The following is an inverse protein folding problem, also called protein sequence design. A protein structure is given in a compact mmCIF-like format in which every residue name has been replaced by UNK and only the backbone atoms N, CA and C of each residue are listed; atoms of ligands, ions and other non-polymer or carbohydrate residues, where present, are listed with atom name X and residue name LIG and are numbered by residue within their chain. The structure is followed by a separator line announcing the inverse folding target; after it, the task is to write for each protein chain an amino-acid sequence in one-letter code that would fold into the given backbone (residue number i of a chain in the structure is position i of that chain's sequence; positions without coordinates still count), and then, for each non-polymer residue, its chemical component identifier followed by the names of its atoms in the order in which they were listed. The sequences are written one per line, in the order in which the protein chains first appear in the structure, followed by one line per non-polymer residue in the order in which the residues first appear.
data_IF_038564177552
#
_entry.id   IF_038564177552
#
_cell.length_a   1.000
_cell.length_b   1.000
_cell.length_c   1.000
_cell.angle_alpha   90.00
_cell.angle_beta   90.00
_cell.angle_gamma   90.00
#
_symmetry.space_group_name_H-M   'P 1'
#
loop_
_entity.id
_entity.type
_entity.pdbx_description
1 polymer ?
#
# COMPACT_ATOMS: atom_id res chain seq x y z
N UNK A 1 -12.93 -17.06 -15.08
CA UNK A 1 -13.36 -16.76 -13.87
C UNK A 1 -12.37 -16.80 -12.47
N UNK A 2 -11.59 -15.50 -12.51
CA UNK A 2 -10.66 -15.72 -11.87
C UNK A 2 -11.57 -15.13 -10.22
N UNK A 3 -11.41 -16.07 -9.47
CA UNK A 3 -12.34 -15.69 -8.39
C UNK A 3 -11.17 -14.76 -7.52
N UNK A 4 -11.21 -13.10 -7.49
CA UNK A 4 -10.72 -12.55 -7.09
C UNK A 4 -10.95 -13.02 -5.12
N UNK A 5 -10.23 -13.17 -5.04
CA UNK A 5 -10.30 -13.91 -3.21
C UNK A 5 -9.67 -13.01 -2.62
N UNK A 6 -10.19 -11.79 -2.12
CA UNK A 6 -9.92 -11.15 -0.40
C UNK A 6 -9.05 -11.66 -0.15
N UNK A 7 -8.05 -10.19 -0.37
CA UNK A 7 -6.47 -10.11 0.53
C UNK A 7 -6.81 -11.18 1.87
N UNK A 8 -5.97 -12.14 2.20
CA UNK A 8 -6.24 -12.87 3.22
C UNK A 8 -5.83 -11.95 4.64
N UNK A 9 -7.23 -12.05 5.00
CA UNK A 9 -7.44 -11.60 6.38
C UNK A 9 -6.25 -11.47 7.47
N UNK A 10 -5.64 -12.58 7.33
CA UNK A 10 -4.12 -13.07 7.95
C UNK A 10 -3.00 -12.52 8.05
N UNK A 11 -3.19 -11.94 6.82
CA UNK A 11 -1.42 -10.70 6.24
C UNK A 11 -1.90 -9.67 6.78
N UNK A 12 -3.00 -8.83 6.72
CA UNK A 12 -3.25 -7.82 6.77
C UNK A 12 -3.01 -7.60 8.57
N UNK A 13 -3.56 -8.62 9.42
CA UNK A 13 -3.45 -8.29 10.83
C UNK A 13 -1.91 -8.39 11.27
N UNK A 14 -1.03 -8.66 10.32
CA UNK A 14 0.57 -8.25 10.94
C UNK A 14 0.87 -7.10 10.20
N UNK A 15 -0.06 -6.39 9.35
CA UNK A 15 0.27 -4.81 8.87
C UNK A 15 -0.19 -3.89 9.56
N UNK A 16 0.45 -2.87 9.98
CA UNK A 16 0.66 -1.87 11.13
C UNK A 16 -0.92 -1.42 10.60
N UNK A 17 -1.41 -0.47 11.63
CA UNK A 17 -2.76 -0.26 11.51
C UNK A 17 -3.44 1.10 10.02
N UNK A 18 -2.11 1.82 9.55
CA UNK A 18 -1.96 2.56 8.73
C UNK A 18 -1.62 1.77 7.40
N UNK A 19 -0.72 1.18 7.24
CA UNK A 19 -0.52 0.12 5.84
C UNK A 19 -1.56 -0.83 5.53
N UNK A 20 -2.69 -1.41 6.59
CA UNK A 20 -3.84 -2.17 6.46
C UNK A 20 -4.66 -1.48 5.38
N UNK A 21 -4.93 0.18 6.41
CA UNK A 21 -6.19 0.79 5.80
C UNK A 21 -6.03 1.54 4.12
N UNK A 22 -4.10 1.47 3.69
CA UNK A 22 -3.60 1.36 2.44
C UNK A 22 -4.21 0.53 1.41
N UNK A 23 -4.04 -0.72 1.92
CA UNK A 23 -4.07 -2.09 1.27
C UNK A 23 -5.51 -2.17 0.93
N UNK A 24 -6.70 -2.01 2.05
CA UNK A 24 -7.49 -2.32 2.05
C UNK A 24 -8.19 -0.96 0.90
N UNK A 25 -7.93 0.31 0.93
CA UNK A 25 -8.19 1.02 0.03
C UNK A 25 -7.91 0.77 -1.67
N UNK A 26 -6.58 -0.02 -1.61
CA UNK A 26 -6.07 0.41 -2.84
C UNK A 26 -6.42 -1.15 -3.11
N UNK A 27 -6.96 -2.28 -3.23
CA UNK A 27 -7.37 -3.87 -3.17
C UNK A 27 -8.73 -3.95 -2.71
N UNK A 28 -9.23 -3.40 -2.04
CA UNK A 28 -11.36 -3.32 -2.26
C UNK A 28 -11.48 -2.04 -2.81
N UNK A 29 -12.20 -2.54 -3.56
CA UNK A 29 -13.36 -1.37 -4.63
C UNK A 29 -12.97 -1.69 -6.14
N UNK A 30 -13.43 -0.46 -6.63
CA UNK A 30 -13.08 -0.12 -8.15
C UNK A 30 -11.75 -0.07 -8.31
N UNK A 31 -10.77 0.75 -7.41
CA UNK A 31 -10.04 0.96 -7.46
C UNK A 31 -8.56 0.11 -8.20
N UNK A 32 -8.34 -0.91 -7.66
CA UNK A 32 -7.56 -1.88 -8.26
C UNK A 32 -6.55 -1.99 -8.30
N UNK A 33 -5.90 -0.71 -8.15
CA UNK A 33 -4.52 0.01 -8.53
C UNK A 33 -3.45 -0.11 -7.72
N UNK A 34 -2.25 0.07 -8.32
CA UNK A 34 -1.14 0.32 -7.45
C UNK A 34 -0.80 2.10 -6.98
N UNK A 35 -1.19 2.18 -6.06
CA UNK A 35 -0.53 3.95 -5.06
C UNK A 35 0.97 3.70 -5.43
N UNK A 36 0.94 5.54 -5.76
CA UNK A 36 2.66 6.06 -6.09
C UNK A 36 3.07 6.44 -4.58
N UNK A 37 3.86 5.90 -3.85
CA UNK A 37 4.89 6.00 -3.14
C UNK A 37 5.22 7.19 -3.47
N UNK A 38 5.70 8.55 -2.37
CA UNK A 38 6.29 8.79 -2.26
C UNK A 38 7.14 9.52 -1.30
N UNK A 39 8.35 9.22 -0.96
CA UNK A 39 9.31 9.68 0.39
C UNK A 39 9.45 10.94 0.21
N UNK A 40 9.69 11.21 1.77
CA UNK A 40 9.96 12.57 1.83
C UNK A 40 11.14 12.87 3.18
N UNK A 41 12.21 13.24 3.10
CA UNK A 41 12.61 13.34 4.49
C UNK A 41 13.38 14.67 4.70
N UNK A 42 12.81 14.45 6.00
CA UNK A 42 12.79 15.98 6.30
C UNK A 42 14.16 16.37 7.14
N UNK A 43 14.95 17.57 7.12
CA UNK A 43 15.94 17.63 7.87
C UNK A 43 16.18 17.49 9.12
N UNK A 44 15.85 17.02 9.73
CA UNK A 44 15.48 16.23 11.12
C UNK A 44 15.79 14.78 10.80
N UNK A 45 15.76 14.27 10.10
CA UNK A 45 16.18 12.77 9.67
C UNK A 45 14.59 12.06 10.13
N UNK A 46 13.47 12.40 9.52
CA UNK A 46 12.27 12.06 9.78
C UNK A 46 11.61 12.05 8.41
N UNK A 47 11.73 10.38 8.06
CA UNK A 47 11.58 10.20 6.97
C UNK A 47 10.12 9.95 6.30
N UNK A 48 8.81 10.32 6.15
CA UNK A 48 7.37 10.08 6.21
C UNK A 48 7.57 10.02 4.81
N UNK A 49 6.40 8.97 4.73
CA UNK A 49 6.17 8.37 3.09
C UNK A 49 4.36 8.31 2.53
N UNK A 50 4.36 9.36 1.49
CA UNK A 50 3.02 9.61 1.09
C UNK A 50 2.69 8.66 0.28
N UNK A 51 1.65 7.56 0.25
CA UNK A 51 0.79 6.91 -0.73
C UNK A 51 -0.51 7.93 -1.66
N UNK A 52 -0.25 7.87 -2.23
CA UNK A 52 -1.46 8.36 -3.57
C UNK A 52 -1.86 7.36 -4.55
N UNK A 53 -2.88 7.02 -4.40
CA UNK A 53 -3.87 6.57 -5.02
C UNK A 53 -4.38 7.51 -6.60
N UNK A 54 -3.74 6.56 -7.41
CA UNK A 54 -4.32 7.22 -8.89
C UNK A 54 -4.99 7.39 -9.17
N UNK A 55 -6.61 6.57 -8.73
CA UNK A 55 -7.77 6.13 -9.33
C UNK A 55 -8.66 7.35 -8.37
N UNK A 56 -8.13 7.25 -6.83
CA UNK A 56 -9.71 8.39 -6.68
C UNK A 56 -8.61 9.74 -5.71
N UNK A 57 -7.43 9.68 -6.21
CA UNK A 57 -6.40 10.12 -5.33
C UNK A 57 -6.37 10.78 -3.68
N UNK A 58 -6.81 9.78 -3.00
CA UNK A 58 -6.96 9.78 -1.62
C UNK A 58 -5.10 9.41 -1.30
N UNK A 59 -4.47 9.79 -0.20
CA UNK A 59 -3.46 10.28 0.06
C UNK A 59 -3.47 9.36 1.56
N UNK A 60 -2.14 9.11 2.04
CA UNK A 60 -1.78 8.22 3.01
C UNK A 60 -0.66 8.37 3.57
N UNK A 61 0.11 8.73 4.54
CA UNK A 61 0.96 9.47 5.38
C UNK A 61 1.38 7.67 6.26
N UNK A 62 2.49 7.95 5.81
CA UNK A 62 3.30 6.40 6.41
C UNK A 62 4.30 6.65 7.19
N UNK A 63 4.84 5.74 7.69
CA UNK A 63 6.90 5.72 8.26
C UNK A 63 7.24 4.84 7.13
N UNK A 64 8.69 4.82 7.64
CA UNK A 64 9.34 3.58 6.98
C UNK A 64 8.83 2.25 7.46
N UNK A 65 8.59 1.99 8.42
CA UNK A 65 8.18 0.56 9.00
C UNK A 65 6.73 0.36 7.87
N UNK A 66 5.62 0.88 7.84
CA UNK A 66 4.63 0.76 7.53
C UNK A 66 4.91 0.83 5.92
N UNK A 67 5.42 1.48 5.04
CA UNK A 67 6.20 1.40 3.63
C UNK A 67 6.41 0.01 3.42
N UNK A 68 7.36 -0.36 4.11
CA UNK A 68 8.55 -0.97 4.31
C UNK A 68 7.56 -2.92 4.41
N UNK A 69 6.91 -2.35 5.02
CA UNK A 69 5.28 -4.08 5.29
C UNK A 69 4.61 -3.85 4.58
N UNK A 70 4.31 -2.71 3.17
CA UNK A 70 3.04 -2.57 2.48
C UNK A 70 4.43 -3.50 1.02
N UNK A 71 5.44 -2.95 0.88
CA UNK A 71 5.95 -3.41 -0.22
C UNK A 71 6.32 -4.46 -0.22
N UNK A 72 6.66 -5.14 0.92
CA UNK A 72 7.39 -6.89 1.00
C UNK A 72 5.68 -7.51 0.81
N UNK A 73 4.52 -7.25 1.19
CA UNK A 73 2.83 -7.36 1.21
C UNK A 73 2.76 -7.43 -0.30
N UNK A 74 3.27 -6.25 -1.10
CA UNK A 74 3.02 -6.51 -2.63
C UNK A 74 3.63 -6.96 -3.53
N UNK A 75 4.97 -7.32 -3.26
CA UNK A 75 5.94 -8.25 -3.66
C UNK A 75 5.21 -9.65 -3.88
N UNK A 76 4.77 -9.85 -2.65
CA UNK A 76 4.34 -11.63 -2.26
C UNK A 76 2.88 -11.79 -3.17
N UNK A 77 2.19 -10.18 -2.97
CA UNK A 77 0.39 -10.96 -3.13
C UNK A 77 0.26 -9.61 -4.22
N UNK A 78 1.12 -8.92 -4.78
CA UNK A 78 0.33 -7.61 -4.96
C UNK A 78 0.31 -7.76 -7.12
N UNK A 79 1.12 -8.74 -7.21
CA UNK A 79 1.06 -9.46 -8.63
C UNK A 79 -0.22 -10.01 -8.90
N UNK A 80 -0.79 -10.94 -7.88
CA UNK A 80 -1.42 -12.07 -7.81
C UNK A 80 -2.97 -10.99 -7.87
N UNK A 81 -2.94 -9.84 -6.52
CA UNK A 81 -4.27 -9.16 -6.70
C UNK A 81 -3.99 -7.83 -7.45
N UNK A 82 -2.86 -7.76 -8.35
CA UNK A 82 -2.99 -6.34 -9.67
C UNK A 82 -3.42 -4.77 -8.57
N UNK A 83 -2.91 -5.59 -7.23
CA UNK A 83 -2.78 -4.30 -5.94
C UNK A 83 -1.90 -3.73 -5.05
N UNK A 84 -1.58 -2.69 -4.90
CA UNK A 84 -0.38 -2.72 -3.65
C UNK A 84 0.07 -1.32 -4.46
N UNK A 85 1.78 -1.14 -3.30
CA UNK A 85 2.30 -0.09 -3.88
C UNK A 85 3.15 -0.30 -4.76
N UNK A 86 3.80 1.05 -5.73
CA UNK A 86 4.84 1.09 -6.52
C UNK A 86 5.48 2.27 -6.10
N UNK A 87 6.48 1.79 -5.89
CA UNK A 87 8.12 2.98 -5.77
C UNK A 87 8.21 3.85 -7.15
N UNK A 88 7.84 4.61 -7.62
CA UNK A 88 8.54 5.31 -8.40
C UNK A 88 9.84 6.23 -8.58
N UNK A 89 10.90 5.15 -8.25
CA UNK A 89 11.87 5.86 -8.40
C UNK A 89 12.71 6.29 -9.81
#
# INVERSE_FOLDING_TARGET
MADFKRVDEGTIVNLSDGAAEVLAHLCEGECQTYGSVLSWCETRGDCVHEVTCPSCGTKFILDDDDIAALERWTDEHGNALVCGVKDVA
#
